data_IF_726762167564
#
_entry.id   IF_726762167564
#
_cell.length_a   1.000
_cell.length_b   1.000
_cell.length_c   1.000
_cell.angle_alpha   90.00
_cell.angle_beta   90.00
_cell.angle_gamma   90.00
#
_symmetry.space_group_name_H-M   'P 1'
#
loop_
_entity.id
_entity.type
_entity.pdbx_description
1 polymer ?
#
# COMPACT_ATOMS: atom_id res chain seq x y z
N UNK A 1 -1.96 12.20 -25.00
CA UNK A 1 -0.37 11.45 -25.11
C UNK A 1 -0.92 10.37 -23.79
N UNK A 2 -0.20 8.53 -24.54
CA UNK A 2 -0.85 7.69 -23.86
C UNK A 2 -0.15 7.36 -22.55
N UNK A 3 1.37 7.98 -22.62
CA UNK A 3 2.40 8.26 -21.85
C UNK A 3 1.88 9.04 -19.99
N UNK A 4 1.87 10.51 -20.68
CA UNK A 4 1.56 11.65 -19.50
C UNK A 4 -0.30 11.04 -19.35
N UNK A 5 -0.97 10.37 -19.79
CA UNK A 5 -2.61 9.64 -19.28
C UNK A 5 -2.05 8.77 -18.12
N UNK A 6 -0.87 7.92 -18.42
CA UNK A 6 -0.95 7.19 -17.77
C UNK A 6 -0.49 7.27 -15.94
N UNK A 7 0.79 8.72 -16.22
CA UNK A 7 1.30 9.16 -15.37
C UNK A 7 0.41 9.80 -14.35
N UNK A 8 -0.81 10.49 -14.81
CA UNK A 8 -2.01 10.85 -13.92
C UNK A 8 -2.92 9.53 -13.30
N UNK A 9 -3.38 8.68 -14.70
CA UNK A 9 -4.15 7.76 -13.88
C UNK A 9 -3.80 6.98 -13.16
N UNK A 10 -2.34 6.36 -13.00
CA UNK A 10 -1.80 5.17 -12.27
C UNK A 10 -0.99 5.92 -10.72
N UNK A 11 -0.50 7.01 -11.22
CA UNK A 11 -0.24 7.56 -9.81
C UNK A 11 -0.60 8.33 -9.29
N UNK A 12 -2.61 8.61 -10.13
CA UNK A 12 -3.57 8.74 -8.83
C UNK A 12 -4.53 7.69 -8.40
N UNK A 13 -4.76 7.08 -8.86
CA UNK A 13 -5.62 5.90 -8.56
C UNK A 13 -4.67 4.83 -7.71
N UNK A 14 -3.37 4.67 -8.19
CA UNK A 14 -2.58 3.46 -7.27
C UNK A 14 -1.55 4.74 -6.19
N UNK A 15 -0.96 5.18 -6.87
CA UNK A 15 -0.22 6.19 -5.83
C UNK A 15 -1.04 6.93 -4.67
N UNK A 16 -1.78 7.69 -4.66
CA UNK A 16 -2.95 8.76 -3.70
C UNK A 16 -4.06 7.62 -3.11
N UNK A 17 -4.65 6.65 -3.40
CA UNK A 17 -5.15 6.09 -2.63
C UNK A 17 -4.85 5.16 -1.81
N UNK A 18 -3.82 4.50 -2.38
CA UNK A 18 -2.68 3.21 -1.48
C UNK A 18 -2.38 3.79 0.08
N UNK A 19 -1.48 5.45 -0.43
CA UNK A 19 -1.63 6.40 0.59
C UNK A 19 -2.37 6.73 1.97
N UNK A 20 -3.88 7.29 0.91
CA UNK A 20 -4.92 6.93 1.86
C UNK A 20 -5.16 6.04 2.67
N UNK A 21 -5.43 5.00 1.99
CA UNK A 21 -5.62 3.75 2.39
C UNK A 21 -4.80 3.16 3.66
N UNK A 22 -3.70 3.03 3.31
CA UNK A 22 -2.14 3.04 4.84
C UNK A 22 -2.65 3.67 5.77
N UNK A 23 -3.29 5.48 5.66
CA UNK A 23 -2.95 6.44 6.70
C UNK A 23 -4.36 6.36 7.51
N UNK A 24 -5.96 5.77 6.68
CA UNK A 24 -6.49 5.24 7.41
C UNK A 24 -6.76 4.19 8.14
N UNK A 25 -5.72 3.03 7.33
CA UNK A 25 -5.81 2.10 8.59
C UNK A 25 -5.01 2.24 9.07
N UNK A 26 -3.69 2.72 9.45
CA UNK A 26 -2.84 2.93 10.29
C UNK A 26 -3.40 3.71 11.66
N UNK A 27 -4.83 4.62 11.37
CA UNK A 27 -5.33 5.40 12.07
C UNK A 27 -6.19 4.37 12.91
N UNK A 28 -6.96 3.43 12.30
CA UNK A 28 -7.78 2.41 12.76
C UNK A 28 -6.75 1.74 13.48
N UNK A 29 -5.51 0.88 13.47
CA UNK A 29 -5.16 0.07 14.00
C UNK A 29 -4.56 1.03 15.16
N UNK A 30 -4.13 2.04 15.11
CA UNK A 30 -3.29 2.69 16.63
C UNK A 30 -5.34 2.96 17.44
N UNK A 31 -5.90 3.21 17.02
CA UNK A 31 -7.37 3.49 18.33
C UNK A 31 -7.65 1.59 18.56
N UNK A 32 -7.97 1.14 17.58
CA UNK A 32 -8.54 -0.59 18.14
C UNK A 32 -7.41 -0.83 18.73
N UNK A 33 -5.75 -0.78 18.76
CA UNK A 33 -5.00 -2.16 19.21
C UNK A 33 -5.23 -1.39 20.58
N UNK A 34 -4.44 -0.31 20.81
CA UNK A 34 -3.90 0.30 21.86
C UNK A 34 -2.46 0.46 21.75
N UNK A 35 -1.54 -0.12 20.70
CA UNK A 35 -0.07 -0.32 20.57
C UNK A 35 0.15 1.07 20.49
N UNK A 36 1.20 1.61 20.92
CA UNK A 36 2.15 2.79 20.94
C UNK A 36 2.27 3.42 19.57
N UNK A 37 1.54 4.55 19.19
CA UNK A 37 1.68 5.16 18.01
C UNK A 37 2.62 4.98 16.94
N UNK A 38 4.54 5.00 17.71
CA UNK A 38 5.40 4.69 17.47
C UNK A 38 5.79 3.89 16.07
N UNK A 39 5.65 3.03 16.61
CA UNK A 39 5.21 1.58 16.28
C UNK A 39 4.35 1.31 14.74
N UNK A 40 3.55 2.06 14.67
CA UNK A 40 2.05 1.74 13.77
C UNK A 40 2.99 2.89 12.68
N UNK A 41 3.24 4.25 13.18
CA UNK A 41 3.46 5.23 12.56
C UNK A 41 5.18 4.90 11.85
N UNK A 42 6.28 4.59 12.40
CA UNK A 42 7.00 3.71 11.81
C UNK A 42 6.95 2.98 10.40
N UNK A 43 6.37 1.90 10.83
CA UNK A 43 5.93 0.90 9.86
C UNK A 43 5.04 1.55 8.86
N UNK A 44 4.18 2.35 9.18
CA UNK A 44 3.35 3.28 8.17
C UNK A 44 4.40 3.69 6.85
N UNK A 45 5.64 4.54 7.34
CA UNK A 45 6.30 5.30 7.23
C UNK A 45 7.28 4.50 6.01
N UNK A 46 7.68 3.47 6.42
CA UNK A 46 8.37 2.18 5.53
C UNK A 46 7.05 2.00 4.18
N UNK A 47 5.97 1.51 4.44
CA UNK A 47 4.62 0.85 3.77
C UNK A 47 4.84 2.65 2.66
N UNK A 48 4.58 3.59 2.75
CA UNK A 48 4.52 4.42 2.02
C UNK A 48 5.89 5.04 1.24
N UNK A 49 6.79 4.66 1.89
CA UNK A 49 8.19 4.89 1.34
C UNK A 49 8.26 3.74 -0.02
N UNK A 50 8.21 2.60 0.65
CA UNK A 50 7.72 1.60 -0.56
C UNK A 50 6.66 1.60 -1.55
N UNK A 51 5.56 2.12 -1.19
CA UNK A 51 4.59 2.09 -2.22
C UNK A 51 4.83 3.67 -3.37
N UNK A 52 5.26 4.57 -2.82
CA UNK A 52 5.73 5.63 -3.53
C UNK A 52 7.18 5.37 -4.72
N UNK A 53 8.05 4.23 -3.78
CA UNK A 53 8.84 4.32 -4.86
C UNK A 53 9.00 3.59 -5.92
N UNK A 54 8.03 2.11 -5.82
CA UNK A 54 7.38 1.40 -6.17
C UNK A 54 5.89 1.99 -7.92
N UNK A 55 5.64 2.63 -7.06
CA UNK A 55 4.49 3.14 -8.10
C UNK A 55 4.78 4.45 -8.98
N UNK A 56 5.68 5.23 -8.43
CA UNK A 56 6.32 5.75 -9.51
C UNK A 56 7.28 5.47 -10.53
N UNK A 57 7.87 4.41 -10.65
CA UNK A 57 9.11 3.31 -11.44
C UNK A 57 7.48 2.24 -12.16
N UNK A 58 6.90 1.43 -11.30
CA UNK A 58 5.94 0.75 -11.90
C UNK A 58 5.05 1.54 -13.45
N UNK A 59 4.79 2.63 -13.00
CA UNK A 59 3.78 3.49 -14.11
C UNK A 59 4.47 3.17 -15.80
N UNK A 60 5.84 2.80 -15.63
CA UNK A 60 6.26 2.30 -16.96
C UNK A 60 6.28 1.11 -17.62
N UNK A 61 4.98 0.29 -16.76
CA UNK A 61 4.50 -1.04 -17.27
C UNK A 61 3.74 -0.91 -18.13
N UNK A 62 2.92 0.29 -18.27
CA UNK A 62 1.96 0.74 -19.49
C UNK A 62 2.43 1.25 -20.66
N UNK A 63 4.04 1.40 -20.71
CA UNK A 63 4.80 2.08 -21.92
C UNK A 63 5.37 0.99 -22.35
N UNK A 64 4.83 -0.40 -22.09
CA UNK A 64 5.98 -1.38 -22.87
C UNK A 64 5.89 -1.67 -24.68
N UNK A 65 3.93 -1.15 -24.79
CA UNK A 65 3.72 -1.64 -26.43
C UNK A 65 3.59 -0.30 -26.66
N UNK A 66 3.68 0.98 -26.30
CA UNK A 66 2.96 2.21 -27.15
C UNK A 66 4.12 3.14 -27.79
N UNK A 67 5.29 2.25 -28.47
CA UNK A 67 6.09 2.66 -28.69
C UNK A 67 7.29 4.05 -28.08
N UNK A 68 7.66 3.58 -26.58
CA UNK A 68 7.97 4.49 -25.68
C UNK A 68 9.47 3.59 -25.77
N UNK A 69 10.35 4.22 -25.37
CA UNK A 69 12.17 3.21 -25.56
C UNK A 69 11.90 2.15 -24.32
N UNK A 70 12.82 1.14 -24.71
CA UNK A 70 13.30 -0.22 -24.77
C UNK A 70 13.67 -0.32 -22.98
N UNK A 71 14.16 0.45 -22.42
CA UNK A 71 14.76 0.58 -20.60
C UNK A 71 13.10 0.71 -19.95
N UNK A 72 12.06 0.80 -20.54
CA UNK A 72 10.90 0.82 -20.06
C UNK A 72 10.33 -0.63 -19.13
N UNK A 73 10.66 -1.24 -20.66
CA UNK A 73 10.26 -2.88 -20.09
C UNK A 73 11.36 -3.57 -19.15
N UNK A 74 12.62 -3.22 -18.71
CA UNK A 74 13.08 -3.57 -17.80
C UNK A 74 12.40 -3.05 -16.44
N UNK A 75 12.21 -1.71 -16.55
CA UNK A 75 12.17 -0.89 -15.51
C UNK A 75 10.62 -1.61 -14.81
N UNK A 76 9.91 -1.14 -15.54
CA UNK A 76 8.58 -1.64 -15.57
C UNK A 76 8.37 -3.19 -14.86
N UNK A 77 8.71 -4.14 -15.65
CA UNK A 77 8.86 -5.72 -15.17
C UNK A 77 9.19 -5.70 -13.73
N UNK A 78 10.47 -4.71 -13.27
CA UNK A 78 11.26 -5.41 -12.24
C UNK A 78 10.24 -4.24 -10.92
N UNK A 79 9.84 -3.55 -11.04
CA UNK A 79 8.93 -2.70 -10.32
C UNK A 79 7.48 -3.63 -10.27
N UNK A 80 6.87 -3.96 -11.42
CA UNK A 80 6.01 -4.19 -10.95
C UNK A 80 5.67 -5.61 -10.54
N UNK A 81 7.20 -6.52 -10.59
CA UNK A 81 7.04 -7.44 -9.08
C UNK A 81 6.96 -7.28 -8.03
N UNK A 82 7.74 -5.95 -7.72
CA UNK A 82 7.98 -5.36 -6.49
C UNK A 82 6.40 -4.97 -5.62
N UNK A 83 5.81 -4.42 -6.53
CA UNK A 83 4.35 -3.58 -6.07
C UNK A 83 3.72 -3.99 -5.27
N UNK A 84 3.54 -5.55 -4.83
CA UNK A 84 2.63 -6.37 -4.09
C UNK A 84 3.17 -6.64 -2.64
N UNK A 85 4.79 -5.81 -2.84
CA UNK A 85 5.45 -5.92 -1.17
C UNK A 85 4.82 -4.73 -0.05
N UNK A 86 4.22 -3.41 -0.65
CA UNK A 86 3.77 -2.72 0.33
C UNK A 86 2.70 -3.66 0.83
N UNK A 87 1.59 -3.90 -0.02
CA UNK A 87 -0.01 -4.47 0.42
C UNK A 87 0.49 -5.44 1.05
N UNK A 88 1.23 -6.35 1.03
CA UNK A 88 1.99 -7.54 1.92
C UNK A 88 1.91 -7.41 3.06
N UNK A 89 3.26 -6.19 3.35
CA UNK A 89 3.26 -5.23 4.63
C UNK A 89 2.56 -5.22 5.52
N UNK A 90 1.51 -4.29 4.30
CA UNK A 90 0.09 -3.35 5.25
C UNK A 90 -0.67 -4.37 6.13
N UNK A 91 -0.64 -6.30 5.52
CA UNK A 91 -1.53 -7.09 5.62
C UNK A 91 -0.98 -7.88 7.01
N UNK A 92 0.90 -8.26 6.72
CA UNK A 92 1.23 -8.54 7.99
C UNK A 92 1.44 -7.64 9.31
N UNK A 93 1.27 -6.41 9.04
CA UNK A 93 1.51 -5.31 9.88
C UNK A 93 -0.19 -5.44 10.46
N UNK A 94 -1.02 -5.36 9.99
CA UNK A 94 -2.50 -5.58 10.73
C UNK A 94 -2.82 -6.32 11.56
N UNK A 95 -2.42 -7.70 10.96
CA UNK A 95 -2.43 -9.18 11.76
C UNK A 95 -1.34 -9.00 13.05
N UNK A 96 -0.49 -8.11 13.22
CA UNK A 96 0.78 -7.73 14.18
C UNK A 96 0.49 -7.39 14.94
N UNK A 97 -0.31 -6.19 14.55
CA UNK A 97 -1.26 -4.55 15.81
C UNK A 97 -2.13 -5.91 16.39
N UNK A 98 -2.88 -6.45 15.88
CA UNK A 98 -3.90 -7.10 16.16
C UNK A 98 -3.46 -7.66 17.30
N UNK A 99 -2.51 -8.73 16.88
CA UNK A 99 -1.89 -9.74 17.76
C UNK A 99 -1.45 -8.90 19.35
N UNK A 100 -0.73 -8.40 19.08
CA UNK A 100 0.18 -7.52 20.08
C UNK A 100 -1.01 -6.18 20.49
N UNK A 101 -2.44 -6.94 20.76
CA UNK A 101 -3.20 -5.14 20.95
C UNK A 101 -3.33 -5.41 22.57
N UNK A 102 -3.03 -4.28 22.98
CA UNK A 102 -2.96 -3.61 24.68
C UNK A 102 -4.25 -3.62 25.67
N UNK A 103 -5.37 -3.41 24.52
CA UNK A 103 -6.95 -3.62 24.65
C UNK A 103 -7.40 -4.04 23.95
N UNK A 104 -8.71 -4.60 24.33
CA UNK A 104 -10.06 -5.16 23.57
C UNK A 104 -10.97 -4.30 23.31
N UNK A 105 -11.13 -3.90 22.06
CA UNK A 105 -11.94 -2.88 21.25
C UNK A 105 -13.33 -3.51 21.23
N UNK A 106 -14.40 -3.18 21.68
CA UNK A 106 -15.42 -3.45 21.98
C UNK A 106 -16.45 -3.65 20.55
N UNK A 107 -15.80 -2.64 19.33
CA UNK A 107 -16.20 -3.16 18.34
C UNK A 107 -15.49 -3.83 17.48
N UNK A 108 -15.42 -5.06 17.80
CA UNK A 108 -15.27 -6.19 17.01
C UNK A 108 -15.07 -6.28 15.38
N UNK A 109 -16.52 -5.29 14.82
CA UNK A 109 -16.45 -5.62 13.42
C UNK A 109 -15.32 -4.63 12.44
N UNK A 110 -15.00 -3.12 13.35
CA UNK A 110 -13.82 -2.35 13.16
C UNK A 110 -12.47 -3.23 12.77
N UNK A 111 -12.49 -3.92 14.10
CA UNK A 111 -11.29 -5.17 14.21
C UNK A 111 -11.30 -6.04 12.76
N UNK A 112 -11.88 -6.24 12.63
CA UNK A 112 -11.88 -7.15 11.46
C UNK A 112 -12.07 -6.70 10.03
N UNK A 113 -12.45 -5.61 9.90
CA UNK A 113 -12.64 -4.80 8.59
C UNK A 113 -11.44 -4.07 8.96
N UNK A 114 -10.44 -3.77 9.87
CA UNK A 114 -8.98 -3.35 9.23
C UNK A 114 -8.05 -4.33 9.16
N UNK A 115 -8.49 -6.04 9.46
CA UNK A 115 -7.43 -6.67 9.00
C UNK A 115 -7.88 -6.99 7.51
N UNK A 116 -9.23 -6.94 7.24
CA UNK A 116 -10.18 -7.70 6.13
C UNK A 116 -9.54 -7.18 4.92
N UNK A 117 -9.70 -5.07 5.31
CA UNK A 117 -9.31 -4.46 4.05
C UNK A 117 -7.66 -4.66 4.10
N UNK A 118 -6.76 -4.91 4.75
CA UNK A 118 -5.51 -5.52 4.47
C UNK A 118 -5.10 -6.41 3.19
N UNK A 119 -5.93 -7.57 4.05
CA UNK A 119 -5.70 -8.71 3.02
C UNK A 119 -6.56 -8.33 1.53
N UNK A 120 -7.74 -7.92 1.71
CA UNK A 120 -8.35 -7.49 0.15
C UNK A 120 -7.27 -6.63 -0.58
N UNK A 121 -6.70 -5.51 0.51
CA UNK A 121 -5.72 -4.63 -0.37
C UNK A 121 -4.52 -5.16 -1.34
N UNK A 122 -4.43 -6.58 -0.89
CA UNK A 122 -3.07 -7.36 -1.37
C UNK A 122 -3.44 -8.19 -2.02
N UNK A 123 -4.74 -9.02 -2.24
CA UNK A 123 -5.16 -10.01 -3.33
C UNK A 123 -5.92 -9.80 -4.70
N UNK A 124 -5.84 -8.27 -4.40
CA UNK A 124 -6.84 -7.12 -5.52
C UNK A 124 -8.42 -7.60 -5.51
#
# INVERSE_FOLDING_TARGET
DNFSFWLVVHLFLEGVWELIMAAMLAFVLIKVTGVDREVIEKLLYVIITLALVTCIIVTGHHSFWIGTPEYWQWWGSIFSALEPIPFFAMTVCAFNMVKRRRREHPNKAEVLWAIGTGVMAFLG
#
